data_IF_972032542127
#
_entry.id   IF_972032542127
#
_cell.length_a   1.000
_cell.length_b   1.000
_cell.length_c   1.000
_cell.angle_alpha   90.00
_cell.angle_beta   90.00
_cell.angle_gamma   90.00
#
_symmetry.space_group_name_H-M   'P 1'
#
loop_
_entity.id
_entity.type
_entity.pdbx_description
1 polymer ?
#
# COMPACT_ATOMS: atom_id res chain seq x y z
N UNK A 1 0.50 21.93 0.52
CA UNK A 1 0.32 23.07 0.26
C UNK A 1 -1.72 23.56 0.77
N UNK A 2 -1.43 24.70 1.48
CA UNK A 2 -2.57 25.08 2.15
C UNK A 2 -3.85 25.71 1.43
N UNK A 3 -4.60 25.04 1.34
CA UNK A 3 -5.70 25.98 0.74
C UNK A 3 -5.64 26.11 -1.16
N UNK A 4 -4.36 25.02 -1.55
CA UNK A 4 -4.64 25.17 -2.96
C UNK A 4 -3.70 23.40 -3.37
N UNK A 5 -4.20 23.17 -4.88
CA UNK A 5 -3.83 21.91 -5.68
C UNK A 5 -2.81 22.75 -6.47
N UNK A 6 -1.33 22.54 -6.49
CA UNK A 6 -0.79 22.86 -7.70
C UNK A 6 -0.71 21.77 -9.03
N UNK A 7 -1.15 22.09 -10.11
CA UNK A 7 -1.39 20.82 -11.12
C UNK A 7 -0.14 20.26 -11.50
N UNK A 8 1.46 21.12 -11.32
CA UNK A 8 2.77 20.75 -11.26
C UNK A 8 2.95 18.80 -10.76
N UNK A 9 1.91 19.05 -9.55
CA UNK A 9 2.57 17.88 -8.81
C UNK A 9 0.62 16.69 -9.15
N UNK A 10 -0.24 16.91 -10.71
CA UNK A 10 -1.02 16.08 -10.59
C UNK A 10 -1.02 15.90 -12.22
N UNK A 11 0.09 14.78 -12.44
CA UNK A 11 -0.04 14.65 -14.31
C UNK A 11 -0.63 13.97 -14.82
N UNK A 12 -1.92 13.03 -13.93
CA UNK A 12 -2.69 12.34 -15.06
C UNK A 12 -4.42 12.97 -14.37
N UNK A 13 -4.85 13.82 -13.29
CA UNK A 13 -5.59 14.69 -12.88
C UNK A 13 -5.54 14.04 -11.76
N UNK A 14 -6.68 14.48 -10.99
CA UNK A 14 -7.37 13.45 -9.51
C UNK A 14 -8.69 13.05 -9.78
N UNK A 15 -8.71 11.73 -8.67
CA UNK A 15 -9.78 10.85 -8.43
C UNK A 15 -9.93 11.55 -7.07
N UNK A 16 -11.37 11.85 -7.23
CA UNK A 16 -12.12 12.24 -5.84
C UNK A 16 -12.75 10.99 -5.24
N UNK A 17 -11.90 10.77 -4.38
CA UNK A 17 -12.54 9.24 -2.92
C UNK A 17 -13.20 9.70 -1.56
N UNK A 18 -14.46 9.15 -1.88
CA UNK A 18 -15.57 9.57 -0.61
C UNK A 18 -14.70 8.93 0.74
N UNK A 19 -14.69 9.98 2.07
CA UNK A 19 -14.17 9.66 2.97
C UNK A 19 -15.63 8.71 3.77
N UNK A 20 -15.07 7.23 4.44
CA UNK A 20 -15.63 6.32 4.58
C UNK A 20 -16.06 6.79 6.41
N UNK A 21 -15.34 7.27 6.92
CA UNK A 21 -15.57 8.20 8.38
C UNK A 21 -14.63 9.37 8.77
N UNK A 22 -15.60 9.85 8.96
CA UNK A 22 -14.41 11.69 9.61
C UNK A 22 -13.63 11.38 10.83
N UNK A 23 -13.24 10.41 10.75
CA UNK A 23 -12.14 10.34 12.18
C UNK A 23 -10.64 10.68 11.59
N UNK A 24 -10.10 9.72 11.00
CA UNK A 24 -8.96 9.90 10.11
C UNK A 24 -9.37 10.54 8.73
N UNK A 25 -8.31 10.46 7.71
CA UNK A 25 -7.86 9.93 6.17
C UNK A 25 -8.90 9.21 5.56
N UNK A 26 -10.05 8.25 6.36
CA UNK A 26 -10.23 6.81 5.96
C UNK A 26 -11.14 6.83 4.78
N UNK A 27 -10.30 5.86 3.65
CA UNK A 27 -11.03 5.52 2.21
C UNK A 27 -11.40 3.83 3.06
N UNK A 28 -12.38 3.67 1.81
CA UNK A 28 -13.18 2.23 1.15
C UNK A 28 -11.84 1.50 0.38
N UNK A 29 -11.12 0.52 0.67
CA UNK A 29 -10.28 0.02 -0.20
C UNK A 29 -10.90 -1.57 -0.89
N UNK A 30 -10.94 -1.43 -2.38
CA UNK A 30 -11.90 -2.06 -2.93
C UNK A 30 -11.11 -4.06 -2.98
N UNK A 31 -9.71 -3.77 -3.19
CA UNK A 31 -8.89 -5.03 -3.26
C UNK A 31 -7.26 -4.63 -3.34
N UNK A 32 -6.49 -5.48 -2.99
CA UNK A 32 -4.90 -5.06 -3.73
C UNK A 32 -4.75 -6.73 -3.88
N UNK A 33 -4.14 -6.34 -5.42
CA UNK A 33 -3.99 -7.21 -6.41
C UNK A 33 -2.06 -7.29 -6.82
N UNK A 34 -1.55 -8.44 -7.10
CA UNK A 34 -0.37 -8.35 -7.93
C UNK A 34 -0.84 -9.08 -9.26
N UNK A 35 -0.37 -7.97 -10.36
CA UNK A 35 -0.88 -8.07 -11.60
C UNK A 35 -2.58 -8.08 -11.71
N UNK A 36 -3.17 -9.26 -11.96
CA UNK A 36 -4.84 -9.74 -11.96
C UNK A 36 -5.35 -10.47 -10.61
N UNK A 37 -4.41 -10.95 -9.70
CA UNK A 37 -4.58 -11.97 -8.64
C UNK A 37 -5.07 -11.09 -7.10
N UNK A 38 -5.93 -11.58 -6.58
CA UNK A 38 -6.60 -10.59 -5.72
C UNK A 38 -5.88 -11.63 -4.59
N UNK A 39 -4.48 -10.91 -4.01
CA UNK A 39 -3.42 -11.31 -2.67
C UNK A 39 -4.20 -10.95 -1.87
N UNK A 40 -4.54 -9.77 -1.62
CA UNK A 40 -5.24 -9.35 0.57
C UNK A 40 -6.62 -8.59 0.10
N UNK A 41 -7.00 -7.85 1.23
CA UNK A 41 -8.72 -6.94 0.98
C UNK A 41 -9.48 -7.27 0.10
N UNK A 42 -9.76 -8.70 0.06
CA UNK A 42 -10.64 -9.40 -1.10
C UNK A 42 -11.95 -9.35 -0.89
N UNK A 43 -12.36 -8.74 0.32
CA UNK A 43 -13.82 -8.45 0.31
C UNK A 43 -13.94 -7.04 0.65
N UNK A 44 -13.47 -5.91 -0.03
CA UNK A 44 -13.24 -4.67 0.59
C UNK A 44 -12.69 -4.52 2.33
N UNK A 45 -11.63 -3.24 2.43
CA UNK A 45 -10.80 -3.42 3.77
C UNK A 45 -11.15 -1.75 3.99
N UNK A 46 -10.90 -1.18 4.85
CA UNK A 46 -10.45 0.15 5.28
C UNK A 46 -9.03 0.61 5.61
N UNK A 47 -8.75 1.55 4.83
CA UNK A 47 -7.51 2.41 4.90
C UNK A 47 -7.10 3.93 5.32
N UNK A 48 -6.32 3.74 5.85
CA UNK A 48 -6.12 5.34 6.23
C UNK A 48 -5.06 5.53 5.26
N UNK A 49 -5.08 7.53 4.72
CA UNK A 49 -3.51 7.72 4.53
C UNK A 49 -3.33 8.43 5.47
N UNK A 50 -1.91 8.11 5.55
CA UNK A 50 -1.16 8.70 7.17
C UNK A 50 0.32 9.38 6.84
N UNK A 51 0.70 10.82 6.08
CA UNK A 51 1.90 11.17 6.54
C UNK A 51 2.70 10.84 7.73
N UNK A 52 2.17 10.42 8.60
CA UNK A 52 3.19 10.53 9.46
C UNK A 52 3.62 8.77 9.46
N UNK A 53 3.00 7.68 8.30
CA UNK A 53 3.51 6.30 8.85
C UNK A 53 4.28 6.80 7.21
N UNK A 54 5.66 6.12 7.59
CA UNK A 54 6.36 5.47 6.46
C UNK A 54 6.22 4.18 5.43
N UNK A 55 5.96 3.11 5.97
CA UNK A 55 5.42 2.16 5.78
C UNK A 55 3.98 2.30 4.90
N UNK A 56 3.95 0.59 4.08
CA UNK A 56 2.24 0.46 3.91
C UNK A 56 2.34 -0.64 4.76
N UNK A 57 1.46 -0.23 6.33
CA UNK A 57 0.68 -1.03 7.45
C UNK A 57 -0.08 -1.92 6.89
N UNK A 58 -0.57 -3.35 7.85
CA UNK A 58 -1.61 -4.41 7.17
C UNK A 58 -1.38 -5.04 8.26
N UNK A 59 -2.82 -5.72 8.23
CA UNK A 59 -3.35 -7.31 9.03
C UNK A 59 -2.17 -7.94 8.86
N UNK A 60 -1.94 -8.72 9.99
CA UNK A 60 -0.73 -9.78 9.56
C UNK A 60 -1.02 -10.93 8.54
N UNK A 61 -2.41 -11.42 8.99
CA UNK A 61 -2.79 -12.14 7.43
C UNK A 61 -2.29 -11.55 6.06
N UNK A 62 -2.93 -10.40 5.44
CA UNK A 62 -2.47 -9.61 4.29
C UNK A 62 -0.71 -9.35 4.38
N UNK A 63 -0.43 -9.04 5.30
CA UNK A 63 1.25 -9.08 5.04
C UNK A 63 2.03 -10.57 4.84
N UNK A 64 1.50 -11.55 5.67
CA UNK A 64 2.29 -12.87 5.42
C UNK A 64 1.56 -13.10 4.00
N UNK A 65 0.33 -13.39 3.49
CA UNK A 65 -0.31 -13.51 1.97
C UNK A 65 0.58 -12.19 1.42
N UNK A 66 1.14 -11.59 1.03
CA UNK A 66 1.60 -10.12 0.49
C UNK A 66 3.55 -10.96 0.27
N UNK A 67 4.01 -10.97 1.37
CA UNK A 67 5.30 -11.33 1.49
C UNK A 67 5.57 -12.83 0.89
N UNK A 68 4.59 -13.89 0.75
CA UNK A 68 4.73 -15.20 0.10
C UNK A 68 4.53 -15.17 -1.20
N UNK A 69 4.01 -13.87 -1.41
CA UNK A 69 3.17 -13.79 -2.90
C UNK A 69 4.54 -13.02 -3.74
N UNK A 70 5.25 -12.13 -2.86
CA UNK A 70 6.37 -11.75 -3.19
C UNK A 70 8.13 -12.26 -3.48
N UNK A 71 7.87 -13.11 -2.56
CA UNK A 71 8.91 -14.27 -2.37
C UNK A 71 9.79 -13.69 -1.25
N UNK A 72 9.50 -12.83 -0.37
CA UNK A 72 9.89 -12.28 0.56
C UNK A 72 10.07 -13.37 2.30
N UNK A 73 10.48 -13.03 3.06
CA UNK A 73 10.99 -13.52 4.32
C UNK A 73 9.83 -13.03 4.90
N UNK A 74 9.33 -13.50 6.52
CA UNK A 74 8.90 -13.26 7.38
C UNK A 74 9.36 -11.56 7.81
N UNK A 75 9.94 -11.29 7.47
CA UNK A 75 10.71 -10.10 8.36
C UNK A 75 10.45 -8.98 7.20
N UNK A 76 10.00 -9.17 5.57
CA UNK A 76 9.58 -8.42 4.35
C UNK A 76 11.17 -7.86 3.80
N UNK A 77 12.23 -9.19 4.21
CA UNK A 77 13.31 -9.61 3.41
C UNK A 77 13.38 -10.10 2.29
N UNK A 78 14.01 -9.83 1.23
CA UNK A 78 13.82 -10.34 -0.36
C UNK A 78 15.62 -10.36 -0.90
N UNK A 79 15.97 -11.23 -1.84
CA UNK A 79 17.19 -11.05 -2.74
C UNK A 79 17.24 -9.82 -3.27
N UNK A 80 17.84 -9.15 -3.64
CA UNK A 80 18.10 -7.88 -4.34
C UNK A 80 18.34 -8.62 -5.66
N UNK A 81 18.48 -9.54 -6.09
CA UNK A 81 18.52 -10.70 -7.66
C UNK A 81 17.43 -10.20 -8.37
N UNK A 82 15.87 -10.57 -7.12
CA UNK A 82 14.99 -11.18 -7.86
C UNK A 82 13.89 -9.79 -8.17
N UNK A 83 14.21 -8.02 -7.72
CA UNK A 83 13.77 -6.81 -7.48
C UNK A 83 13.25 -6.50 -8.66
N UNK A 84 14.15 -6.80 -9.97
CA UNK A 84 13.91 -6.63 -11.16
C UNK A 84 12.70 -7.48 -12.08
N UNK A 85 12.06 -8.59 -11.02
CA UNK A 85 11.22 -9.51 -11.69
C UNK A 85 10.06 -9.63 -10.75
N UNK A 86 9.91 -8.66 -10.00
CA UNK A 86 8.67 -7.90 -8.45
C UNK A 86 7.33 -7.26 -9.62
N UNK A 87 6.27 -8.17 -9.30
CA UNK A 87 5.24 -7.01 -9.94
C UNK A 87 4.81 -5.43 -9.31
N UNK A 88 4.27 -4.82 -10.09
CA UNK A 88 3.18 -3.62 -8.97
C UNK A 88 2.27 -4.32 -8.05
N UNK A 89 2.29 -3.61 -7.33
CA UNK A 89 1.15 -3.59 -6.04
C UNK A 89 -0.01 -2.66 -6.17
N UNK A 90 -1.23 -3.66 -6.80
CA UNK A 90 -1.73 -2.51 -7.21
C UNK A 90 -3.33 -2.73 -6.10
N UNK A 91 -3.37 -1.22 -5.63
CA UNK A 91 -4.20 -0.96 -4.69
C UNK A 91 -5.36 -0.37 -5.49
N UNK A 92 -6.51 -0.89 -5.43
CA UNK A 92 -7.73 -0.60 -6.04
C UNK A 92 -9.17 0.20 -4.78
N UNK A 93 -8.97 1.26 -5.15
CA UNK A 93 -9.74 2.39 -4.74
C UNK A 93 -11.25 2.63 -5.36
N UNK A 94 -12.35 2.83 -4.74
CA UNK A 94 -13.57 3.38 -5.55
C UNK A 94 -13.22 2.52 -7.30
N UNK A 95 -12.78 1.27 -7.66
CA UNK A 95 -13.16 1.40 -9.00
C UNK A 95 -11.99 1.88 -10.05
N UNK A 96 -10.70 2.41 -9.25
CA UNK A 96 -9.73 3.07 -9.90
C UNK A 96 -8.02 2.26 -9.66
N UNK A 97 -7.34 2.01 -10.25
CA UNK A 97 -6.13 1.30 -9.58
C UNK A 97 -5.30 1.95 -9.73
N UNK A 98 -4.04 1.85 -8.35
CA UNK A 98 -3.01 2.82 -8.05
C UNK A 98 -1.92 1.78 -8.20
N UNK A 99 -1.46 1.91 -9.30
CA UNK A 99 -0.02 0.74 -9.07
C UNK A 99 0.49 1.59 -8.28
N UNK A 100 1.57 0.60 -7.19
CA UNK A 100 2.60 0.75 -6.54
C UNK A 100 4.25 0.03 -7.06
N UNK A 101 5.15 0.53 -7.92
CA UNK A 101 6.08 -0.64 -8.19
C UNK A 101 7.24 -0.45 -7.88
N UNK A 102 7.94 -1.80 -7.99
CA UNK A 102 8.69 -2.34 -7.04
C UNK A 102 10.01 -1.60 -6.53
N UNK A 103 10.34 0.03 -7.54
CA UNK A 103 11.07 1.41 -7.05
C UNK A 103 10.18 1.82 -5.93
N UNK A 104 9.31 2.28 -5.84
CA UNK A 104 8.93 2.28 -4.69
C UNK A 104 8.28 2.04 -3.29
N UNK A 105 8.37 0.45 -3.40
CA UNK A 105 8.48 -0.60 -2.27
C UNK A 105 9.25 -1.05 -2.12
N UNK A 106 10.72 -1.06 -3.05
CA UNK A 106 12.04 -1.90 -2.49
C UNK A 106 12.62 -0.78 -2.22
N UNK A 107 13.54 -1.20 -0.95
CA UNK A 107 14.33 -0.18 0.04
C UNK A 107 15.79 -1.28 -0.56
N UNK A 108 16.66 -1.03 -0.89
CA UNK A 108 18.06 -1.14 -0.66
C UNK A 108 19.03 -0.55 0.11
N UNK A 109 19.49 -0.96 0.88
CA UNK A 109 20.40 -0.59 2.49
C UNK A 109 21.51 -1.43 1.91
N UNK A 110 23.03 -1.58 1.41
CA UNK A 110 24.14 -1.43 1.44
C UNK A 110 23.76 -2.94 0.36
N UNK A 111 23.30 -3.41 -0.26
CA UNK A 111 22.52 -4.73 -0.91
C UNK A 111 22.10 -5.79 -0.16
N UNK A 112 21.34 -5.12 1.29
CA UNK A 112 20.13 -5.93 1.61
C UNK A 112 18.93 -4.98 1.34
N UNK A 113 18.07 -5.78 0.75
CA UNK A 113 16.82 -5.30 -0.12
C UNK A 113 15.71 -5.96 0.83
N UNK A 114 14.95 -4.62 1.55
CA UNK A 114 13.71 -4.93 2.25
C UNK A 114 12.70 -4.15 1.27
N UNK A 115 11.46 -4.84 1.83
CA UNK A 115 9.85 -4.16 1.33
C UNK A 115 9.53 -3.30 2.07
N UNK A 116 9.04 -2.98 1.56
CA UNK A 116 8.17 -0.91 2.21
C UNK A 116 6.86 -1.24 3.02
N UNK A 117 6.81 -2.81 3.80
CA UNK A 117 5.44 -3.12 3.76
C UNK A 117 5.74 -3.41 5.74
N UNK A 118 4.53 -3.66 6.42
CA UNK A 118 4.76 -4.10 7.62
C UNK A 118 3.38 -4.76 8.24
N UNK A 119 3.91 -5.48 9.10
CA UNK A 119 2.42 -6.12 9.92
C UNK A 119 1.64 -5.19 11.06
N UNK A 120 0.95 -4.92 11.28
CA UNK A 120 -0.14 -4.14 12.12
C UNK A 120 -1.21 -4.98 13.28
N UNK A 121 -0.68 -5.12 14.19
CA UNK A 121 -1.72 -5.87 14.82
C UNK A 121 -2.74 -4.94 15.31
N UNK A 122 -3.36 -4.49 15.51
CA UNK A 122 -4.26 -3.08 15.07
C UNK A 122 -5.54 -4.07 15.03
N UNK A 123 -6.34 -4.34 16.36
CA UNK A 123 -7.47 -4.63 16.08
C UNK A 123 -8.49 -3.47 16.02
N UNK A 124 -9.31 -3.22 14.73
CA UNK A 124 -9.95 -2.33 15.11
C UNK A 124 -11.38 -2.34 15.00
N UNK A 125 -12.75 -1.76 15.81
CA UNK A 125 -14.19 -2.45 15.74
C UNK A 125 -14.67 -2.32 14.43
N UNK A 126 -14.08 -2.29 13.12
CA UNK A 126 -13.98 -1.90 12.22
C UNK A 126 -13.68 -3.24 11.00
N UNK A 127 -12.82 -4.13 11.87
CA UNK A 127 -12.24 -5.33 11.08
C UNK A 127 -10.93 -5.02 11.37
N UNK A 128 -9.87 -5.40 10.04
CA UNK A 128 -8.92 -5.57 9.71
C UNK A 128 -8.65 -3.63 9.11
N UNK A 129 -8.02 -2.52 9.53
CA UNK A 129 -7.30 -1.40 8.97
C UNK A 129 -6.08 -1.94 8.11
N UNK A 130 -6.00 -1.08 7.16
CA UNK A 130 -4.48 -0.56 6.61
C UNK A 130 -4.17 0.90 6.57
N UNK A 131 -2.88 1.43 6.76
CA UNK A 131 -1.89 2.40 6.52
C UNK A 131 -1.24 2.39 5.70
N UNK A 132 -2.03 3.51 4.46
CA UNK A 132 -1.30 3.59 3.53
C UNK A 132 -0.34 4.94 3.37
N UNK A 133 0.94 4.50 4.16
CA UNK A 133 1.97 6.02 4.43
C UNK A 133 2.80 6.05 2.99
N UNK A 134 3.42 6.67 3.44
CA UNK A 134 4.91 7.41 2.47
C UNK A 134 5.46 6.82 1.22
N UNK A 135 5.37 5.47 1.43
CA UNK A 135 5.16 4.35 0.21
C UNK A 135 4.23 4.47 -0.91
N UNK A 136 3.44 4.88 -0.27
CA UNK A 136 1.67 4.86 -1.25
C UNK A 136 1.95 6.63 -1.76
N UNK A 137 2.32 7.36 -0.65
CA UNK A 137 1.66 8.75 -0.78
C UNK A 137 2.86 9.14 -1.85
N UNK A 138 4.28 8.99 -2.09
CA UNK A 138 5.10 9.34 -3.07
C UNK A 138 4.81 8.95 -4.48
N UNK A 139 3.60 8.30 -5.05
CA UNK A 139 3.15 7.53 -6.51
C UNK A 139 1.91 8.42 -6.77
#
# INVERSE_FOLDING_TARGET
LFGAIDPLYTLTGIHWIPLSAETYWQITMDKVTLDEDAVACRSSCQAIVDTGTSLIAMPNTAFEDLMSALGANSDGDISCDSVSSLPDVIFHINGHRFPVPPSAYVTDTAGSCSLGFESMGVPTESGELWILGDVFIRE
#
